data_IF_834701624333
#
_entry.id   IF_834701624333
#
_cell.length_a   1.000
_cell.length_b   1.000
_cell.length_c   1.000
_cell.angle_alpha   90.00
_cell.angle_beta   90.00
_cell.angle_gamma   90.00
#
_symmetry.space_group_name_H-M   'P 1'
#
loop_
_entity.id
_entity.type
_entity.pdbx_description
1 polymer ?
#
# COMPACT_ATOMS: atom_id res chain seq x y z
N UNK A 1 4.16 -29.51 13.78
CA UNK A 1 2.63 -29.19 13.16
C UNK A 1 2.77 -27.74 12.28
N UNK A 2 2.28 -27.01 11.05
CA UNK A 2 2.48 -26.07 10.42
C UNK A 2 1.10 -25.34 11.31
N UNK A 3 1.99 -24.17 11.71
CA UNK A 3 1.10 -23.03 12.33
C UNK A 3 -0.20 -22.80 11.30
N UNK A 4 -1.47 -22.54 11.76
CA UNK A 4 -2.42 -21.95 10.21
C UNK A 4 -2.37 -20.44 11.29
N UNK A 5 -2.34 -19.93 10.06
CA UNK A 5 -2.74 -18.54 9.55
C UNK A 5 -4.16 -18.34 9.30
N UNK A 6 -5.09 -17.60 10.21
CA UNK A 6 -6.11 -17.00 9.87
C UNK A 6 -6.53 -15.59 9.42
N UNK A 7 -7.56 -15.09 8.65
CA UNK A 7 -7.33 -13.36 8.51
C UNK A 7 -8.59 -13.60 9.23
N UNK A 8 -8.67 -12.59 10.70
CA UNK A 8 -10.01 -12.23 11.15
C UNK A 8 -10.76 -10.77 10.30
N UNK A 9 -9.56 -9.85 10.00
CA UNK A 9 -10.42 -8.79 9.20
C UNK A 9 -9.42 -8.12 8.89
N UNK A 10 -10.32 -7.70 7.25
CA UNK A 10 -9.71 -6.54 6.19
C UNK A 10 -10.44 -5.70 6.16
N UNK A 11 -9.30 -4.35 6.09
CA UNK A 11 -10.11 -3.01 5.82
C UNK A 11 -9.53 -2.51 4.72
N UNK A 12 -10.02 -1.19 4.22
CA UNK A 12 -9.07 -0.37 3.45
C UNK A 12 -8.69 1.02 3.94
N UNK A 13 -7.65 1.19 4.04
CA UNK A 13 -6.77 2.56 4.83
C UNK A 13 -6.66 3.22 3.76
N UNK A 14 -7.06 4.41 4.14
CA UNK A 14 -6.98 5.75 2.77
C UNK A 14 -6.07 6.77 3.66
N UNK A 15 -5.34 7.52 2.77
CA UNK A 15 -4.42 8.70 3.60
C UNK A 15 -5.50 9.30 3.91
N UNK A 16 -5.46 10.31 5.30
CA UNK A 16 -6.38 11.20 5.64
C UNK A 16 -6.08 12.42 4.64
N UNK A 17 -7.29 13.47 4.98
CA UNK A 17 -7.03 14.75 3.85
C UNK A 17 -7.60 14.61 2.67
N UNK A 18 -8.80 14.11 2.80
CA UNK A 18 -9.23 14.41 1.12
C UNK A 18 -9.20 15.65 0.47
N UNK A 19 -8.85 16.59 1.39
CA UNK A 19 -8.58 17.81 0.74
C UNK A 19 -6.67 18.48 0.36
N UNK A 20 -6.02 17.42 0.93
CA UNK A 20 -4.57 17.84 1.08
C UNK A 20 -3.95 17.47 -0.42
N UNK A 21 -4.76 16.37 -1.51
CA UNK A 21 -4.60 16.56 -2.78
C UNK A 21 -4.02 17.46 -3.68
N UNK A 22 -3.00 18.73 -3.27
CA UNK A 22 -3.30 19.88 -4.14
C UNK A 22 -3.34 19.02 -5.47
N UNK A 23 -3.59 19.85 -6.96
CA UNK A 23 -4.27 19.45 -8.09
C UNK A 23 -2.71 19.07 -8.46
N UNK A 24 -1.59 19.07 -8.12
CA UNK A 24 0.01 18.82 -8.73
C UNK A 24 0.29 17.66 -7.87
N UNK A 25 -0.48 16.94 -7.37
CA UNK A 25 -0.20 15.71 -6.64
C UNK A 25 -1.45 14.31 -7.07
N UNK A 26 -1.79 14.15 -8.30
CA UNK A 26 -2.72 13.70 -8.88
C UNK A 26 -2.11 12.69 -9.54
N UNK A 27 -1.20 12.73 -10.35
CA UNK A 27 -0.96 11.77 -11.18
C UNK A 27 1.13 12.25 -10.90
N UNK A 28 1.44 10.85 -11.11
CA UNK A 28 2.82 10.76 -10.39
C UNK A 28 3.90 9.82 -12.11
N UNK A 29 4.22 10.40 -13.14
CA UNK A 29 4.84 9.83 -13.82
C UNK A 29 6.03 8.94 -13.85
N UNK A 30 6.01 7.94 -13.85
CA UNK A 30 7.24 6.86 -13.55
C UNK A 30 8.97 7.24 -14.44
N UNK A 31 9.39 7.33 -13.85
CA UNK A 31 10.64 7.24 -14.45
C UNK A 31 11.32 6.23 -14.86
N UNK A 32 11.87 6.28 -15.60
CA UNK A 32 12.87 4.99 -16.38
C UNK A 32 13.14 4.04 -15.58
N UNK A 33 13.44 4.37 -14.68
CA UNK A 33 14.02 3.79 -13.41
C UNK A 33 12.75 2.60 -12.60
N UNK A 34 11.97 3.27 -12.30
CA UNK A 34 10.83 3.17 -11.82
C UNK A 34 10.20 1.70 -12.50
N UNK A 35 10.06 1.81 -13.79
CA UNK A 35 9.60 1.22 -15.07
C UNK A 35 10.22 -0.30 -14.59
N UNK A 36 11.99 -0.21 -14.73
CA UNK A 36 12.72 -1.25 -14.62
C UNK A 36 12.35 -2.41 -12.96
N UNK A 37 11.93 -1.33 -12.02
CA UNK A 37 11.69 -2.10 -10.56
C UNK A 37 10.01 -2.82 -10.70
N UNK A 38 9.61 -1.93 -11.77
CA UNK A 38 7.90 -2.84 -12.08
C UNK A 38 7.94 -4.37 -13.00
N UNK A 39 10.02 -4.73 -13.25
CA UNK A 39 9.66 -5.96 -13.32
C UNK A 39 9.98 -6.87 -12.64
N UNK A 40 10.17 -6.72 -11.41
CA UNK A 40 10.56 -7.25 -10.23
C UNK A 40 9.23 -7.81 -9.03
N UNK A 41 8.58 -8.64 -8.93
CA UNK A 41 7.73 -8.66 -8.27
C UNK A 41 7.13 -7.89 -6.64
N UNK A 42 6.00 -7.80 -6.04
CA UNK A 42 5.54 -6.98 -5.17
C UNK A 42 6.49 -7.43 -3.98
N UNK A 43 7.15 -6.90 -3.17
CA UNK A 43 8.08 -6.82 -2.47
C UNK A 43 7.57 -7.15 -1.12
N UNK A 44 7.96 -8.30 -0.28
CA UNK A 44 7.05 -8.79 0.78
C UNK A 44 8.13 -8.52 1.95
N UNK A 45 7.98 -7.73 2.63
CA UNK A 45 9.16 -7.73 3.61
C UNK A 45 8.24 -7.76 4.74
N UNK A 46 8.94 -8.17 5.90
CA UNK A 46 8.30 -8.13 7.11
C UNK A 46 9.15 -7.96 8.47
N UNK A 47 8.25 -7.04 9.48
CA UNK A 47 9.59 -6.65 10.32
C UNK A 47 8.58 -7.78 12.17
N UNK A 48 9.62 -7.73 13.12
CA UNK A 48 9.16 -8.84 14.38
C UNK A 48 8.98 -7.89 15.09
N UNK A 49 7.86 -7.90 15.95
CA UNK A 49 8.10 -6.84 17.30
C UNK A 49 8.10 -8.09 18.82
N UNK A 50 8.41 -7.91 19.93
CA UNK A 50 7.89 -7.79 20.61
C UNK A 50 6.17 -7.81 21.07
N UNK A 51 5.40 -8.14 21.24
CA UNK A 51 4.01 -8.38 21.58
C UNK A 51 3.65 -6.88 22.30
N UNK A 52 3.30 -6.07 20.75
CA UNK A 52 2.58 -4.49 20.85
C UNK A 52 1.76 -3.91 21.76
N UNK A 53 1.31 -2.95 21.99
CA UNK A 53 0.23 -2.77 22.79
C UNK A 53 -1.00 -2.39 21.73
N UNK A 54 -2.20 -2.38 21.80
CA UNK A 54 -3.12 -1.70 21.49
C UNK A 54 -2.97 -0.60 20.50
N UNK A 55 -1.87 0.45 21.17
CA UNK A 55 -1.76 2.04 20.47
C UNK A 55 -0.71 1.85 19.29
N UNK A 56 0.06 0.87 19.67
CA UNK A 56 1.18 0.93 18.59
C UNK A 56 0.41 0.14 17.26
N UNK A 57 -0.21 -0.48 17.64
CA UNK A 57 -0.68 -1.09 16.17
C UNK A 57 -1.97 -0.54 15.79
N UNK A 58 -2.76 0.54 16.28
CA UNK A 58 -3.58 2.05 15.45
C UNK A 58 -2.72 3.19 15.04
N UNK A 59 -1.69 2.94 15.38
CA UNK A 59 -0.59 4.23 14.98
C UNK A 59 0.22 3.90 13.50
N UNK A 60 -0.09 2.47 13.56
CA UNK A 60 0.13 1.95 12.15
C UNK A 60 -0.37 2.20 10.68
N UNK A 61 -2.06 2.01 11.21
CA UNK A 61 -2.99 2.42 10.14
C UNK A 61 -3.04 4.16 9.77
N UNK A 62 -2.24 5.06 10.74
CA UNK A 62 -2.28 6.38 10.55
C UNK A 62 -1.25 6.94 9.20
N UNK A 63 -1.99 6.64 7.94
CA UNK A 63 -1.02 6.45 6.77
C UNK A 63 -1.19 8.04 6.36
N UNK A 64 -1.09 8.78 6.79
CA UNK A 64 -1.26 10.41 6.57
C UNK A 64 -0.13 11.23 5.77
N UNK A 65 1.12 10.45 5.61
CA UNK A 65 2.18 10.21 5.01
C UNK A 65 2.64 10.26 3.63
N UNK A 66 1.62 9.44 3.27
CA UNK A 66 2.17 9.12 1.43
C UNK A 66 0.86 8.67 0.86
N UNK A 67 0.27 9.82 -0.08
CA UNK A 67 -0.74 9.54 -0.74
C UNK A 67 -0.59 8.64 -1.58
N UNK A 68 0.74 8.26 -2.32
CA UNK A 68 1.17 7.28 -3.94
C UNK A 68 0.91 5.81 -3.31
N UNK A 69 0.81 5.64 -2.08
CA UNK A 69 0.81 4.31 -1.82
C UNK A 69 -1.04 3.91 -1.08
N UNK A 70 -1.53 4.99 -1.50
CA UNK A 70 -3.43 4.71 -1.58
C UNK A 70 -3.81 5.13 -3.02
N UNK A 71 -3.01 5.21 -4.02
CA UNK A 71 -3.06 5.41 -5.17
C UNK A 71 -3.34 4.09 -6.20
N UNK A 72 -3.37 4.22 -7.40
CA UNK A 72 -3.17 3.15 -8.34
C UNK A 72 -1.85 2.81 -9.39
N UNK A 73 -1.32 1.72 -9.45
CA UNK A 73 -0.76 2.10 -10.96
C UNK A 73 -1.52 1.58 -11.95
N UNK A 74 -1.27 2.69 -12.90
CA UNK A 74 -2.20 2.64 -14.45
C UNK A 74 -1.41 2.81 -15.40
N UNK A 75 -1.89 2.31 -16.91
CA UNK A 75 -1.24 2.37 -17.85
C UNK A 75 -1.69 2.91 -18.99
N UNK A 76 -1.73 3.59 -19.65
CA UNK A 76 -2.25 4.05 -21.06
C UNK A 76 -1.10 3.94 -22.16
N UNK A 77 -1.65 3.81 -23.18
CA UNK A 77 -1.25 3.96 -24.70
C UNK A 77 -1.18 5.15 -25.17
N UNK A 78 -0.22 5.68 -25.68
CA UNK A 78 -0.38 7.27 -26.54
C UNK A 78 0.49 6.92 -27.46
N UNK A 79 0.40 6.81 -28.77
CA UNK A 79 0.80 6.73 -29.57
C UNK A 79 2.04 6.16 -30.13
N UNK A 80 1.52 4.91 -29.70
CA UNK A 80 1.89 3.45 -30.17
C UNK A 80 3.28 3.34 -28.84
N UNK A 81 3.64 3.73 -28.03
CA UNK A 81 4.19 3.71 -26.42
C UNK A 81 2.98 3.54 -25.29
N UNK A 82 3.38 2.42 -24.52
CA UNK A 82 2.25 2.24 -23.27
C UNK A 82 3.52 3.04 -22.12
N UNK A 83 2.69 4.10 -21.38
CA UNK A 83 2.92 4.94 -20.57
C UNK A 83 2.76 4.73 -18.66
N UNK A 84 3.12 4.84 -18.33
CA UNK A 84 3.09 3.91 -16.46
C UNK A 84 2.80 4.92 -15.63
N UNK A 85 2.07 5.58 -15.44
CA UNK A 85 1.91 6.60 -13.60
C UNK A 85 0.91 6.05 -13.31
N UNK A 86 1.13 7.11 -11.25
CA UNK A 86 0.43 6.60 -10.38
C UNK A 86 -0.39 7.79 -10.55
N UNK A 87 -1.81 6.87 -10.32
CA UNK A 87 -3.18 7.78 -9.76
C UNK A 87 -3.22 7.49 -8.48
N UNK A 88 -3.06 8.42 -7.85
CA UNK A 88 -3.06 9.03 -6.54
C UNK A 88 -4.65 9.23 -5.82
N UNK A 89 -5.45 8.35 -6.83
CA UNK A 89 -6.82 8.05 -6.35
C UNK A 89 -7.49 8.34 -4.82
N UNK A 90 -6.88 8.45 -4.04
CA UNK A 90 -7.11 7.93 -2.64
C UNK A 90 -8.17 6.36 -2.59
N UNK A 91 -7.81 5.78 -3.08
CA UNK A 91 -8.89 4.17 -3.27
C UNK A 91 -8.21 3.38 -2.26
N UNK A 92 -7.08 3.63 -1.43
CA UNK A 92 -6.55 3.27 -0.68
C UNK A 92 -5.83 1.37 -0.37
N UNK A 93 -5.16 1.41 0.43
CA UNK A 93 -4.83 0.30 0.84
C UNK A 93 -5.38 -1.08 1.62
N UNK A 94 -5.03 -2.47 1.09
CA UNK A 94 -5.40 -3.26 1.97
C UNK A 94 -4.91 -3.06 2.98
N UNK A 95 -5.19 -3.68 4.52
CA UNK A 95 -4.82 -3.99 5.57
C UNK A 95 -5.60 -5.12 6.22
N UNK A 96 -4.63 -6.27 6.91
CA UNK A 96 -5.08 -7.27 7.23
C UNK A 96 -5.00 -7.80 8.86
N UNK A 97 -5.66 -8.12 9.38
CA UNK A 97 -5.54 -8.21 10.87
C UNK A 97 -5.92 -9.65 10.98
N UNK A 98 -4.34 -10.89 11.29
CA UNK A 98 -4.54 -12.34 11.10
C UNK A 98 -3.97 -12.90 12.25
N UNK A 99 -4.49 -14.11 12.80
CA UNK A 99 -3.81 -14.75 13.74
C UNK A 99 -3.33 -15.82 13.24
N UNK A 100 -2.01 -16.16 14.29
CA UNK A 100 -1.42 -17.65 13.63
C UNK A 100 -1.97 -18.43 15.13
N UNK A 101 -2.30 -19.51 14.75
CA UNK A 101 -2.82 -20.58 16.05
C UNK A 101 -1.95 -21.78 16.32
N UNK A 102 -1.58 -21.81 17.45
CA UNK A 102 -0.30 -22.58 17.93
C UNK A 102 0.92 -22.09 18.13
N UNK A 103 1.25 -20.89 17.88
CA UNK A 103 2.18 -19.83 18.42
C UNK A 103 2.14 -19.45 19.32
N UNK A 104 2.68 -19.48 20.76
CA UNK A 104 3.25 -19.31 21.94
C UNK A 104 4.46 -18.44 22.14
#
# INVERSE_FOLDING_TARGET
MASKVSIMSTCTVKAAGESVIEDNCKIIELTPWDILELQIEYRQDGVLYRMPTSQQVRDITNTNFFPPFCGRLEAEEQSGTTCFFINCSNAGVQFNHAIADGVT
#
